data_IF_452403951232
#
_entry.id   IF_452403951232
#
_cell.length_a   1.000
_cell.length_b   1.000
_cell.length_c   1.000
_cell.angle_alpha   90.00
_cell.angle_beta   90.00
_cell.angle_gamma   90.00
#
_symmetry.space_group_name_H-M   'P 1'
#
loop_
_entity.id
_entity.type
_entity.pdbx_description
1 polymer ?
#
# COMPACT_ATOMS: atom_id res chain seq x y z
N UNK A 1 12.80 4.12 -11.55
CA UNK A 1 11.69 4.41 -10.65
C UNK A 1 11.16 4.14 -9.40
N UNK A 2 10.74 5.25 -8.45
CA UNK A 2 11.16 5.10 -7.34
C UNK A 2 9.51 3.45 -6.56
N UNK A 3 10.56 2.54 -5.77
CA UNK A 3 9.92 1.37 -5.54
C UNK A 3 9.36 1.41 -3.89
N UNK A 4 8.24 1.70 -4.07
CA UNK A 4 6.91 1.90 -2.88
C UNK A 4 6.14 0.31 -2.34
N UNK A 5 6.97 0.19 -1.25
CA UNK A 5 6.18 -0.88 -0.47
C UNK A 5 5.02 -0.85 -0.05
N UNK A 6 4.44 -1.70 0.05
CA UNK A 6 3.06 -1.61 0.77
C UNK A 6 2.95 -3.12 1.84
N UNK A 7 3.16 -3.09 3.44
CA UNK A 7 2.55 -3.44 4.29
C UNK A 7 1.32 -4.55 4.02
N UNK A 8 1.08 -5.56 3.86
CA UNK A 8 -0.47 -6.37 3.80
C UNK A 8 -0.81 -6.27 5.11
N UNK A 9 -0.35 -6.02 6.24
CA UNK A 9 -0.83 -6.38 7.72
C UNK A 9 -1.89 -5.24 8.32
N UNK A 10 -1.23 -3.91 7.87
CA UNK A 10 -2.21 -3.08 8.21
C UNK A 10 -2.29 -1.80 7.22
N UNK A 11 -1.72 -2.19 5.94
CA UNK A 11 -1.75 -1.34 5.31
C UNK A 11 -0.93 0.19 5.01
N UNK A 12 -0.10 0.33 5.70
CA UNK A 12 0.77 0.73 5.86
C UNK A 12 1.49 0.84 3.94
N UNK A 13 1.85 2.19 3.82
CA UNK A 13 2.13 2.45 2.40
C UNK A 13 3.47 3.35 2.51
N UNK A 14 4.64 3.58 2.26
CA UNK A 14 6.01 4.24 2.08
C UNK A 14 7.02 3.62 0.92
N UNK A 15 8.16 4.06 1.19
CA UNK A 15 9.25 3.80 0.07
C UNK A 15 9.81 2.66 1.10
N UNK A 16 10.56 1.50 -0.25
CA UNK A 16 10.64 0.35 0.41
C UNK A 16 11.67 -0.10 1.44
N UNK A 17 12.64 1.34 1.38
CA UNK A 17 13.81 1.19 2.31
C UNK A 17 12.56 1.96 4.29
N UNK A 18 11.89 2.43 3.78
CA UNK A 18 11.03 2.79 5.21
C UNK A 18 9.72 1.29 5.27
N UNK A 19 9.80 0.84 4.83
CA UNK A 19 8.81 -0.28 5.32
C UNK A 19 9.07 -1.35 5.77
N UNK A 20 10.91 -1.43 5.60
CA UNK A 20 11.42 -2.31 6.51
C UNK A 20 11.59 -1.74 8.40
N UNK A 21 11.38 -0.28 8.19
CA UNK A 21 11.67 0.06 9.97
C UNK A 21 9.96 -0.23 10.53
N UNK A 22 9.51 -0.13 9.35
CA UNK A 22 7.98 -0.12 9.89
C UNK A 22 7.47 -1.79 10.10
N UNK A 23 8.13 -2.70 9.77
CA UNK A 23 7.64 -4.29 9.98
C UNK A 23 8.46 -4.63 11.47
N UNK A 24 9.61 -3.55 11.49
CA UNK A 24 10.75 -3.96 12.97
C UNK A 24 10.18 -3.57 14.23
N UNK A 25 9.40 -2.60 13.85
CA UNK A 25 9.09 -1.42 15.27
C UNK A 25 7.18 -1.87 15.40
N UNK A 26 6.46 -1.87 14.21
CA UNK A 26 4.82 -2.16 14.27
C UNK A 26 4.45 -3.80 14.73
N UNK A 27 5.13 -4.59 13.88
CA UNK A 27 4.85 -6.17 13.60
C UNK A 27 6.30 -7.00 14.17
N UNK A 28 6.99 -6.28 14.80
CA UNK A 28 8.25 -7.16 15.80
C UNK A 28 7.74 -8.55 16.88
N UNK A 29 6.43 -8.36 17.19
CA UNK A 29 6.42 -9.55 17.80
C UNK A 29 5.91 -10.75 16.55
N UNK A 30 5.38 -10.57 15.65
CA UNK A 30 5.14 -11.36 14.68
C UNK A 30 6.73 -12.58 13.92
N UNK A 31 7.51 -11.36 14.05
CA UNK A 31 8.97 -11.35 13.24
C UNK A 31 9.67 -12.03 14.09
N UNK A 32 10.07 -11.45 15.02
CA UNK A 32 11.28 -12.10 16.39
C UNK A 32 11.85 -13.08 16.36
N UNK A 33 10.82 -14.38 15.61
CA UNK A 33 11.42 -15.95 16.24
C UNK A 33 11.37 -16.98 15.40
N UNK A 34 10.86 -15.73 13.70
CA UNK A 34 11.60 -16.65 12.46
C UNK A 34 13.02 -16.65 12.24
N UNK A 35 13.02 -17.74 11.74
CA UNK A 35 14.48 -18.20 10.83
C UNK A 35 14.74 -16.78 9.75
N UNK A 36 16.19 -16.92 9.28
CA UNK A 36 16.07 -15.84 8.28
C UNK A 36 15.46 -16.62 6.41
N UNK A 37 15.47 -17.83 7.16
CA UNK A 37 14.68 -18.19 5.43
C UNK A 37 13.30 -17.71 5.87
N UNK A 38 12.81 -17.89 7.19
CA UNK A 38 11.54 -17.68 8.07
C UNK A 38 11.05 -16.15 7.62
N UNK A 39 11.67 -15.19 7.97
CA UNK A 39 11.79 -13.98 7.56
C UNK A 39 11.72 -13.49 6.11
N UNK A 40 12.23 -14.07 5.15
CA UNK A 40 12.14 -13.91 3.95
C UNK A 40 10.72 -14.11 3.63
N UNK A 41 10.26 -15.27 3.26
CA UNK A 41 8.75 -16.28 2.98
C UNK A 41 7.80 -14.97 3.87
N UNK A 42 7.85 -14.79 5.17
CA UNK A 42 7.24 -13.97 5.83
C UNK A 42 7.29 -12.58 5.06
N UNK A 43 8.28 -11.98 4.79
CA UNK A 43 8.33 -10.63 3.89
C UNK A 43 7.30 -10.83 2.91
N UNK A 44 7.56 -11.89 2.19
CA UNK A 44 6.87 -12.44 0.55
C UNK A 44 5.59 -12.43 0.63
N UNK A 45 5.02 -12.74 2.00
CA UNK A 45 3.45 -12.88 2.17
C UNK A 45 2.83 -11.48 2.69
N UNK A 46 3.76 -10.86 3.51
CA UNK A 46 2.76 -9.90 3.79
C UNK A 46 3.88 -8.25 3.85
N UNK A 47 4.11 -8.36 2.67
CA UNK A 47 4.94 -7.40 2.04
C UNK A 47 4.47 -7.38 0.47
N UNK A 48 4.24 -6.26 0.00
CA UNK A 48 4.05 -5.67 -1.53
C UNK A 48 5.21 -4.83 -1.99
N UNK A 49 6.00 -4.72 -3.15
CA UNK A 49 7.18 -3.97 -3.14
C UNK A 49 6.78 -3.90 -5.07
N UNK A 50 6.48 -2.71 -4.78
CA UNK A 50 6.26 -2.17 -6.55
C UNK A 50 6.89 -1.09 -7.14
N UNK A 51 7.17 -0.93 -8.56
CA UNK A 51 7.70 0.12 -9.27
C UNK A 51 6.66 0.77 -9.50
N UNK A 52 6.46 2.61 -8.72
CA UNK A 52 5.57 2.83 -9.17
C UNK A 52 5.98 4.37 -10.00
N UNK A 53 4.91 5.24 -10.51
CA UNK A 53 5.95 6.53 -10.79
C UNK A 53 5.23 7.28 -9.59
N UNK A 54 4.11 7.32 -9.33
CA UNK A 54 3.79 7.98 -8.27
C UNK A 54 4.27 7.84 -6.56
N UNK A 55 4.09 8.20 -5.56
CA UNK A 55 5.09 8.38 -4.29
C UNK A 55 3.63 7.49 -3.10
N UNK A 56 4.42 7.39 -2.46
CA UNK A 56 3.51 6.41 -1.60
C UNK A 56 2.44 7.42 -0.81
N UNK A 57 1.03 6.38 -0.43
CA UNK A 57 0.15 7.75 -0.01
C UNK A 57 -0.96 7.98 -1.25
N UNK A 58 -0.25 8.64 -2.75
CA UNK A 58 -0.28 9.08 -3.80
C UNK A 58 -1.49 8.18 -4.72
N UNK A 59 -1.46 6.78 -4.41
CA UNK A 59 -2.06 5.72 -4.97
C UNK A 59 -4.23 6.35 -5.07
N UNK A 60 -3.96 7.02 -6.75
CA UNK A 60 -5.41 7.48 -6.99
C UNK A 60 -6.59 6.68 -6.66
N UNK A 61 -6.48 4.96 -6.01
CA UNK A 61 -7.63 3.89 -5.73
C UNK A 61 -8.17 4.23 -4.28
N UNK A 62 -7.01 4.22 -3.30
CA UNK A 62 -7.47 4.34 -1.98
C UNK A 62 -7.62 6.09 -1.84
N UNK A 63 -7.62 6.97 -2.35
CA UNK A 63 -8.35 8.42 -2.38
C UNK A 63 -9.86 8.29 -2.71
N UNK A 64 -10.16 6.97 -3.04
CA UNK A 64 -11.44 7.15 -3.77
C UNK A 64 -12.48 6.42 -2.99
N UNK A 65 -12.00 5.61 -2.19
CA UNK A 65 -12.63 4.64 -1.12
C UNK A 65 -13.03 4.93 -0.30
N UNK A 66 -11.79 6.42 0.66
CA UNK A 66 -12.18 6.77 1.70
C UNK A 66 -13.05 8.66 1.64
N UNK A 67 -12.88 8.87 0.52
CA UNK A 67 -13.58 10.12 0.06
C UNK A 67 -14.92 9.82 -0.43
N UNK A 68 -16.44 9.73 0.50
CA UNK A 68 -17.40 10.13 0.18
C UNK A 68 -17.91 11.63 0.00
N UNK A 69 -16.39 12.45 -0.03
CA UNK A 69 -16.87 13.81 -0.40
C UNK A 69 -15.95 14.09 -1.41
N UNK A 70 -15.47 13.96 -2.87
CA UNK A 70 -14.59 14.68 -3.78
C UNK A 70 -15.24 14.18 -5.22
N UNK A 71 -16.14 14.93 -5.20
CA UNK A 71 -16.73 14.85 -6.26
C UNK A 71 -15.40 15.46 -7.56
N UNK A 72 -14.39 14.37 -7.86
CA UNK A 72 -13.42 14.45 -8.52
C UNK A 72 -13.80 15.09 -10.24
N UNK A 73 -13.72 16.11 -10.66
CA UNK A 73 -13.76 16.57 -11.58
C UNK A 73 -13.03 16.30 -12.50
N UNK A 74 -12.67 15.39 -13.70
CA UNK A 74 -12.23 14.90 -15.16
C UNK A 74 -12.79 13.86 -15.87
N UNK A 75 -13.61 13.64 -16.40
CA UNK A 75 -14.42 12.61 -17.14
C UNK A 75 -15.67 12.16 -16.58
N UNK A 76 -16.38 13.09 -16.17
CA UNK A 76 -18.07 13.59 -16.19
C UNK A 76 -18.43 12.88 -17.41
N UNK A 77 -18.94 11.07 -17.90
CA UNK A 77 -19.45 10.76 -18.71
C UNK A 77 -20.86 11.32 -18.50
N UNK A 78 -21.49 11.94 -19.11
CA UNK A 78 -22.79 12.05 -19.06
C UNK A 78 -23.82 10.84 -18.51
N UNK A 79 -24.47 11.08 -17.10
CA UNK A 79 -25.75 9.71 -16.70
C UNK A 79 -26.68 10.16 -18.10
N UNK A 80 -27.05 9.97 -19.33
CA UNK A 80 -28.28 9.86 -20.08
C UNK A 80 -27.94 8.24 -20.15
N UNK A 81 -28.57 7.29 -19.27
CA UNK A 81 -29.25 5.95 -18.97
C UNK A 81 -29.27 5.06 -17.87
N UNK A 82 -30.38 5.86 -16.86
CA UNK A 82 -31.03 5.41 -16.33
C UNK A 82 -32.18 5.85 -16.23
N UNK A 83 -33.31 5.27 -16.83
CA UNK A 83 -34.47 5.20 -17.41
C UNK A 83 -35.85 4.39 -15.99
#
# INVERSE_FOLDING_TARGET
>A
MPRVGTCLIDGFEDYEDKLIDHLEKEHADLNRRLSVDGWHDWLKRNTKVEERLLPPGANPWIRRQYSSKIQTGIGAVEPETLR
#
